data_IF_920257134312
#
_entry.id   IF_920257134312
#
_cell.length_a   1.000
_cell.length_b   1.000
_cell.length_c   1.000
_cell.angle_alpha   90.00
_cell.angle_beta   90.00
_cell.angle_gamma   90.00
#
_symmetry.space_group_name_H-M   'P 1'
#
loop_
_entity.id
_entity.type
_entity.pdbx_description
1 polymer ?
#
# COMPACT_ATOMS: atom_id res chain seq x y z
N UNK A 1 -20.41 4.16 -5.34
CA UNK A 1 -19.09 3.28 -5.38
C UNK A 1 -18.69 3.48 -3.54
N UNK A 2 -17.82 2.90 -2.95
CA UNK A 2 -17.08 2.59 -1.34
C UNK A 2 -16.18 3.03 -1.90
N UNK A 3 -15.73 4.15 -0.31
CA UNK A 3 -14.68 4.68 -0.14
C UNK A 3 -13.55 4.21 -0.66
N UNK A 4 -13.09 2.68 0.07
CA UNK A 4 -11.93 2.04 -0.20
C UNK A 4 -11.56 2.42 -1.82
N UNK A 5 -12.99 1.96 -2.72
CA UNK A 5 -12.02 1.46 -3.98
C UNK A 5 -12.04 2.59 -4.54
N UNK A 6 -12.59 4.08 -3.79
CA UNK A 6 -12.47 5.15 -4.72
C UNK A 6 -10.95 6.07 -3.93
N UNK A 7 -10.36 5.30 -2.87
CA UNK A 7 -8.85 5.91 -2.19
C UNK A 7 -8.04 4.89 -3.45
N UNK A 8 -8.15 3.71 -3.79
CA UNK A 8 -7.40 3.43 -4.63
C UNK A 8 -7.01 3.95 -5.96
N UNK A 9 -8.30 4.03 -6.79
CA UNK A 9 -8.13 4.59 -7.95
C UNK A 9 -7.86 6.05 -7.64
N UNK A 10 -7.99 7.06 -6.99
CA UNK A 10 -6.81 8.08 -6.53
C UNK A 10 -5.52 8.04 -6.53
N UNK A 11 -5.56 7.20 -5.71
CA UNK A 11 -3.80 6.64 -6.03
C UNK A 11 -3.18 6.26 -7.11
N UNK A 12 -3.97 5.44 -8.26
CA UNK A 12 -3.67 5.14 -9.19
C UNK A 12 -3.56 6.24 -10.43
N UNK A 13 -4.08 7.37 -10.31
CA UNK A 13 -4.28 8.20 -11.21
C UNK A 13 -3.09 9.35 -10.53
N UNK A 14 -2.68 9.42 -9.49
CA UNK A 14 -1.50 10.06 -8.40
C UNK A 14 -0.35 9.18 -9.27
N UNK A 15 -0.13 8.14 -8.91
CA UNK A 15 0.71 7.27 -9.25
C UNK A 15 1.27 7.47 -11.59
N UNK A 16 0.52 7.64 -11.83
CA UNK A 16 -0.13 7.28 -13.16
C UNK A 16 0.52 9.30 -14.00
N UNK A 17 1.04 10.65 -12.71
CA UNK A 17 1.04 11.67 -13.17
C UNK A 17 0.20 12.77 -13.73
N UNK A 18 -1.20 11.58 -12.80
CA UNK A 18 -2.65 12.66 -13.94
C UNK A 18 -2.70 14.09 -12.52
N UNK A 19 -2.67 14.68 -12.78
CA UNK A 19 -3.01 16.48 -12.27
C UNK A 19 -4.62 16.14 -12.03
N UNK A 20 -5.23 17.28 -10.89
CA UNK A 20 -6.33 17.04 -10.13
C UNK A 20 -7.46 17.14 -11.17
N UNK A 21 -7.50 17.88 -12.35
CA UNK A 21 -8.12 17.92 -13.21
C UNK A 21 -8.19 16.37 -14.10
N UNK A 22 -7.33 16.42 -14.88
CA UNK A 22 -7.41 14.97 -15.28
C UNK A 22 -7.79 13.86 -14.74
N UNK A 23 -7.55 13.85 -13.58
CA UNK A 23 -7.90 12.36 -12.83
C UNK A 23 -9.51 12.86 -12.15
N UNK A 24 -10.04 14.05 -11.87
CA UNK A 24 -11.48 14.25 -11.84
C UNK A 24 -12.09 13.66 -13.03
N UNK A 25 -11.88 14.16 -14.23
CA UNK A 25 -11.98 14.18 -15.70
C UNK A 25 -12.35 12.69 -16.08
N UNK A 26 -10.96 11.52 -15.72
CA UNK A 26 -10.83 10.27 -15.73
C UNK A 26 -12.34 9.58 -14.99
N UNK A 27 -12.31 9.90 -13.50
CA UNK A 27 -12.94 9.65 -12.56
C UNK A 27 -14.77 9.60 -13.51
N UNK A 28 -14.60 10.86 -14.04
CA UNK A 28 -16.44 10.93 -14.26
C UNK A 28 -16.57 10.18 -15.26
N UNK A 29 -15.84 10.09 -16.14
CA UNK A 29 -15.29 9.23 -17.50
C UNK A 29 -16.25 7.91 -17.43
N UNK A 30 -15.32 7.51 -16.43
CA UNK A 30 -15.03 5.87 -16.00
C UNK A 30 -15.67 5.62 -14.79
N UNK A 31 -16.32 6.04 -14.21
CA UNK A 31 -17.34 5.97 -13.11
C UNK A 31 -18.66 7.04 -13.15
N UNK A 32 -19.67 7.43 -13.71
CA UNK A 32 -20.16 8.01 -14.02
C UNK A 32 -21.02 8.33 -12.45
N UNK A 33 -20.87 7.56 -11.78
CA UNK A 33 -21.33 7.31 -10.16
C UNK A 33 -21.09 8.08 -9.03
N UNK A 34 -19.33 8.03 -9.60
CA UNK A 34 -18.52 8.67 -8.34
C UNK A 34 -18.64 10.02 -8.78
N UNK A 35 -19.51 10.85 -9.14
CA UNK A 35 -19.64 12.36 -9.98
C UNK A 35 -20.13 13.21 -8.32
N UNK A 36 -20.44 12.06 -7.13
CA UNK A 36 -20.73 12.71 -6.01
C UNK A 36 -18.88 12.84 -4.89
N UNK A 37 -18.32 12.73 -5.84
CA UNK A 37 -16.91 13.09 -4.64
C UNK A 37 -16.26 14.17 -5.01
N UNK A 38 -17.13 15.15 -4.51
CA UNK A 38 -16.17 16.66 -4.81
C UNK A 38 -14.89 16.70 -5.16
N UNK A 39 -14.54 18.02 -5.78
CA UNK A 39 -13.62 18.37 -6.01
C UNK A 39 -12.35 18.39 -5.00
N UNK A 40 -12.35 19.03 -3.64
CA UNK A 40 -11.82 18.70 -2.24
C UNK A 40 -11.37 17.82 -2.17
N UNK A 41 -12.36 16.36 -1.72
CA UNK A 41 -12.06 15.13 -1.84
C UNK A 41 -10.81 14.65 -2.45
N UNK A 42 -10.93 14.72 -3.90
CA UNK A 42 -9.82 14.42 -4.97
C UNK A 42 -8.09 15.32 -4.46
N UNK A 43 -8.96 16.58 -4.22
CA UNK A 43 -7.20 17.36 -3.72
C UNK A 43 -7.20 16.97 -2.77
N UNK A 44 -7.60 16.97 -1.28
CA UNK A 44 -7.22 16.25 -0.18
C UNK A 44 -6.92 15.10 0.33
N UNK A 45 -7.33 14.10 -0.60
CA UNK A 45 -6.76 12.61 -0.88
C UNK A 45 -5.23 12.84 -1.53
N UNK A 46 -4.67 13.36 -2.82
CA UNK A 46 -3.98 13.56 -3.84
C UNK A 46 -2.75 13.92 -2.61
N UNK A 47 -3.10 15.33 -1.75
CA UNK A 47 -2.48 15.79 -0.60
C UNK A 47 -2.22 15.34 0.20
N UNK A 48 -2.44 14.01 0.47
CA UNK A 48 -2.31 13.28 1.59
C UNK A 48 -1.25 12.07 0.85
N UNK A 49 -1.61 11.85 -0.13
CA UNK A 49 -0.90 11.23 -0.85
C UNK A 49 0.84 11.60 -1.40
N UNK A 50 0.38 13.19 -1.91
CA UNK A 50 1.95 13.58 -1.75
C UNK A 50 2.46 13.87 -0.33
N UNK A 51 2.13 13.80 0.71
CA UNK A 51 2.59 13.96 1.96
C UNK A 51 3.00 12.85 2.30
N UNK A 52 2.46 11.70 1.78
CA UNK A 52 3.40 10.36 1.89
C UNK A 52 4.64 10.65 0.87
N UNK A 53 5.52 11.67 1.17
CA UNK A 53 7.07 11.65 0.43
C UNK A 53 7.31 10.52 -0.19
N UNK A 54 7.43 10.19 -1.40
CA UNK A 54 7.99 9.06 -2.28
C UNK A 54 9.11 9.25 -1.67
N UNK A 55 9.95 8.92 -0.72
CA UNK A 55 11.15 9.11 -0.47
C UNK A 55 12.07 8.96 -1.50
N UNK A 56 13.17 9.07 -2.11
CA UNK A 56 13.90 8.59 -3.46
C UNK A 56 14.57 7.88 -3.41
N UNK A 57 14.02 6.46 -3.60
CA UNK A 57 14.47 5.47 -3.56
C UNK A 57 15.71 5.14 -4.52
N UNK A 58 16.95 4.91 -4.22
CA UNK A 58 17.44 4.31 -5.11
C UNK A 58 17.50 3.24 -5.50
N UNK A 59 17.68 2.97 -7.13
CA UNK A 59 17.66 1.95 -7.92
C UNK A 59 18.68 0.78 -6.95
N UNK A 60 17.65 -0.55 -6.90
CA UNK A 60 17.92 -1.79 -6.26
C UNK A 60 18.92 -1.22 -4.53
N UNK A 61 18.16 -0.55 -3.99
CA UNK A 61 18.54 -0.04 -2.30
C UNK A 61 17.82 -1.44 -1.70
N UNK A 62 17.63 -2.61 -1.50
CA UNK A 62 17.40 -3.44 -0.68
C UNK A 62 17.60 -2.54 1.03
N UNK A 63 18.28 -2.35 1.02
CA UNK A 63 19.14 -1.76 1.95
C UNK A 63 18.62 -0.40 2.57
N UNK A 64 17.39 -0.33 2.13
CA UNK A 64 16.73 1.11 2.59
C UNK A 64 15.11 0.67 2.70
N UNK A 65 14.78 -0.83 2.70
CA UNK A 65 13.59 -0.49 3.34
C UNK A 65 13.26 -0.98 4.30
N UNK A 66 13.17 -0.20 5.63
CA UNK A 66 13.02 -1.24 6.78
C UNK A 66 11.96 -2.47 7.01
N UNK A 67 10.85 -2.69 6.12
CA UNK A 67 10.51 -4.21 5.73
C UNK A 67 11.55 -5.18 5.41
N UNK A 68 12.27 -4.88 4.31
CA UNK A 68 13.10 -5.97 4.06
C UNK A 68 14.46 -6.48 5.08
N UNK A 69 14.93 -5.74 5.60
CA UNK A 69 16.13 -6.05 6.80
C UNK A 69 15.15 -6.35 8.14
N UNK A 70 14.22 -5.84 8.75
CA UNK A 70 13.45 -5.52 9.83
C UNK A 70 12.64 -6.81 9.69
N UNK A 71 11.46 -7.08 9.13
CA UNK A 71 10.30 -7.78 9.00
C UNK A 71 10.88 -9.61 8.31
N UNK A 72 11.30 -8.86 7.11
CA UNK A 72 11.42 -10.06 6.42
C UNK A 72 12.62 -11.00 6.64
N UNK A 73 13.73 -10.23 7.10
CA UNK A 73 15.03 -11.43 7.59
C UNK A 73 14.77 -11.95 8.36
N UNK A 74 13.89 -11.08 9.62
CA UNK A 74 13.37 -12.00 10.72
C UNK A 74 12.68 -13.45 10.64
N UNK A 75 11.45 -12.79 9.82
CA UNK A 75 10.73 -13.62 9.24
C UNK A 75 11.30 -15.25 8.57
N UNK A 76 12.25 -14.51 7.85
CA UNK A 76 13.22 -15.78 6.85
C UNK A 76 14.05 -16.32 8.11
N UNK A 77 14.58 -15.68 9.22
CA UNK A 77 14.93 -16.62 9.73
C UNK A 77 14.15 -17.85 10.69
N UNK A 78 12.77 -16.92 11.34
CA UNK A 78 11.56 -18.45 11.60
C UNK A 78 11.63 -18.68 10.80
N UNK A 79 11.14 -19.35 9.39
CA UNK A 79 10.63 -20.20 8.55
C UNK A 79 12.06 -20.86 8.06
N UNK A 80 12.91 -20.34 8.43
CA UNK A 80 14.69 -21.25 8.13
C UNK A 80 14.19 -22.84 8.45
N UNK A 81 14.06 -23.37 7.18
CA UNK A 81 14.27 -25.38 7.36
C UNK A 81 12.69 -25.83 7.86
N UNK A 82 11.85 -25.00 7.93
CA UNK A 82 10.49 -25.32 7.91
C UNK A 82 9.92 -25.87 6.55
N UNK A 83 8.37 -27.06 6.74
CA UNK A 83 8.44 -27.35 5.31
C UNK A 83 6.88 -27.16 5.48
N UNK A 84 6.15 -26.30 4.69
CA UNK A 84 5.13 -26.32 4.83
C UNK A 84 4.58 -26.74 3.77
N UNK A 85 3.32 -27.40 3.87
CA UNK A 85 2.79 -28.81 3.15
C UNK A 85 1.92 -27.82 2.51
N UNK A 86 1.17 -27.02 2.83
CA UNK A 86 -0.23 -26.15 2.28
C UNK A 86 -0.13 -25.26 2.36
N UNK A 87 -0.91 -23.84 1.63
CA UNK A 87 -1.08 -22.70 1.66
C UNK A 87 -1.32 -22.14 3.59
N UNK A 88 -2.54 -22.79 3.97
CA UNK A 88 -3.04 -22.69 4.81
C UNK A 88 -1.93 -22.17 6.07
N UNK A 89 -0.92 -23.53 6.20
CA UNK A 89 0.56 -23.40 7.30
C UNK A 89 0.82 -22.42 6.84
N UNK A 90 1.14 -21.82 5.76
CA UNK A 90 2.24 -20.49 5.79
C UNK A 90 1.67 -18.93 6.28
N UNK A 91 -0.05 -19.24 6.12
CA UNK A 91 -0.91 -18.56 6.65
C UNK A 91 -0.79 -18.39 8.33
N UNK A 92 -1.16 -19.40 8.53
CA UNK A 92 -1.18 -19.48 10.15
C UNK A 92 -0.06 -19.57 10.48
N UNK A 93 1.31 -19.74 9.81
CA UNK A 93 2.64 -19.54 10.75
C UNK A 93 2.89 -17.97 10.72
N UNK A 94 2.78 -17.62 9.44
CA UNK A 94 2.76 -15.92 8.90
C UNK A 94 2.26 -14.99 10.43
N UNK A 95 0.65 -15.17 10.39
CA UNK A 95 -0.39 -14.55 11.83
C UNK A 95 0.52 -14.90 12.67
N UNK A 96 0.71 -16.08 13.41
CA UNK A 96 1.53 -16.35 14.27
C UNK A 96 2.97 -15.83 14.76
N UNK A 97 3.43 -15.69 13.71
CA UNK A 97 5.02 -14.85 13.64
C UNK A 97 4.63 -13.21 14.09
N UNK A 98 3.59 -12.52 13.61
CA UNK A 98 3.10 -11.22 14.06
C UNK A 98 2.44 -11.07 15.52
N UNK A 99 1.59 -12.19 16.00
CA UNK A 99 1.43 -12.37 17.10
C UNK A 99 2.00 -12.15 18.11
N UNK A 100 3.15 -12.73 17.93
CA UNK A 100 4.49 -12.90 18.61
C UNK A 100 5.29 -11.54 18.77
N UNK A 101 5.19 -10.71 18.38
CA UNK A 101 5.92 -9.14 17.58
C UNK A 101 5.13 -7.91 18.77
N UNK A 102 5.57 -7.34 19.56
CA UNK A 102 5.03 -6.28 20.14
C UNK A 102 4.70 -5.27 19.09
N UNK A 103 3.96 -4.24 19.34
CA UNK A 103 3.25 -3.05 18.94
C UNK A 103 4.09 -1.95 18.72
N UNK A 104 5.32 -2.13 19.27
CA UNK A 104 6.54 -1.00 18.86
C UNK A 104 7.28 -1.92 17.86
N UNK A 105 7.14 -3.27 17.08
CA UNK A 105 7.83 -3.46 16.58
C UNK A 105 8.10 -2.15 15.21
N UNK A 106 9.06 -1.94 15.17
CA UNK A 106 9.53 -1.07 13.93
C UNK A 106 9.07 -0.84 12.31
#
# INVERSE_FOLDING_TARGET
MDKKKFCVLIKYCFLKGKNTVEAKTWLDAEFPDASDSGKSTIKDWCTKFRRFDLLPHPPYSLDLKPSDYFLFLDLKIKLAGKKCSSNEEVIAETEAYFETKDKSYP
#
